data_IF_371227032479
#
_entry.id   IF_371227032479
#
_cell.length_a   1.000
_cell.length_b   1.000
_cell.length_c   1.000
_cell.angle_alpha   90.00
_cell.angle_beta   90.00
_cell.angle_gamma   90.00
#
_symmetry.space_group_name_H-M   'P 1'
#
loop_
_entity.id
_entity.type
_entity.pdbx_description
1 polymer ?
#
# COMPACT_ATOMS: atom_id res chain seq x y z
N UNK A 1 -7.64 -15.19 13.64
CA UNK A 1 -8.69 -14.79 12.20
C UNK A 1 -10.26 -14.35 12.91
N UNK A 2 -10.11 -14.61 14.28
CA UNK A 2 -11.32 -13.53 14.85
C UNK A 2 -11.07 -12.64 14.41
N UNK A 3 -9.87 -12.02 15.25
CA UNK A 3 -9.66 -10.78 14.81
C UNK A 3 -9.49 -10.01 13.96
N UNK A 4 -9.08 -10.51 12.87
CA UNK A 4 -9.37 -10.19 11.48
C UNK A 4 -10.77 -10.45 11.04
N UNK A 5 -11.52 -10.95 11.09
CA UNK A 5 -13.15 -10.17 10.90
C UNK A 5 -13.49 -9.65 12.02
N UNK A 6 -13.41 -9.10 12.88
CA UNK A 6 -13.66 -7.72 13.44
C UNK A 6 -13.42 -6.79 13.17
N UNK A 7 -11.83 -6.79 13.00
CA UNK A 7 -11.04 -5.74 12.50
C UNK A 7 -10.17 -5.99 11.52
N UNK A 8 -10.37 -5.99 10.14
CA UNK A 8 -9.29 -6.58 8.91
C UNK A 8 -7.80 -5.40 9.31
N UNK A 9 -8.26 -3.77 9.66
CA UNK A 9 -7.01 -2.94 9.91
C UNK A 9 -6.26 -3.21 11.31
N UNK A 10 -6.82 -3.11 12.02
CA UNK A 10 -6.01 -3.84 13.66
C UNK A 10 -5.46 -5.09 13.06
N UNK A 11 -5.89 -6.41 12.62
CA UNK A 11 -5.22 -7.40 12.20
C UNK A 11 -4.05 -7.13 11.54
N UNK A 12 -3.90 -6.57 10.23
CA UNK A 12 -2.81 -6.04 9.57
C UNK A 12 -1.95 -5.06 10.62
N UNK A 13 -2.04 -4.62 11.31
CA UNK A 13 -0.92 -3.73 12.42
C UNK A 13 -0.30 -5.15 12.99
N UNK A 14 -1.42 -5.71 13.80
CA UNK A 14 -0.84 -6.71 14.56
C UNK A 14 -0.19 -7.66 14.01
N UNK A 15 -0.08 -7.84 12.87
CA UNK A 15 0.60 -9.01 11.90
C UNK A 15 2.23 -8.48 11.89
N UNK A 16 2.51 -7.21 11.40
CA UNK A 16 3.70 -6.23 11.44
C UNK A 16 4.56 -6.36 12.83
N UNK A 17 3.54 -6.37 14.03
CA UNK A 17 4.43 -5.87 15.13
C UNK A 17 4.80 -7.41 15.94
N UNK A 18 4.28 -8.47 15.90
CA UNK A 18 4.37 -9.34 15.67
C UNK A 18 5.36 -9.45 16.45
N UNK A 19 6.31 -10.56 17.71
CA UNK A 19 7.31 -11.06 18.31
C UNK A 19 7.31 -12.29 18.65
N UNK A 20 8.51 -12.62 18.87
CA UNK A 20 8.38 -14.69 19.02
C UNK A 20 8.57 -14.48 20.14
N UNK A 21 8.75 -13.56 21.39
CA UNK A 21 8.44 -13.54 22.76
C UNK A 21 7.06 -13.62 23.39
N UNK A 22 6.39 -13.63 22.82
CA UNK A 22 4.50 -13.14 22.99
C UNK A 22 3.73 -14.04 22.20
N UNK A 23 4.57 -14.22 20.89
CA UNK A 23 3.43 -14.85 19.57
C UNK A 23 3.90 -16.24 19.87
N UNK A 24 3.32 -17.63 19.43
CA UNK A 24 3.89 -19.06 19.05
C UNK A 24 4.41 -18.85 17.72
N UNK A 25 3.46 -18.33 17.08
CA UNK A 25 3.22 -17.90 15.23
C UNK A 25 4.79 -17.63 15.25
N UNK A 26 4.70 -16.51 15.52
CA UNK A 26 6.46 -15.63 15.61
C UNK A 26 7.23 -16.34 15.69
N UNK A 27 7.10 -17.50 17.10
CA UNK A 27 8.22 -17.93 17.45
C UNK A 27 8.73 -18.95 16.53
N UNK A 28 7.82 -19.58 16.26
CA UNK A 28 7.77 -20.76 14.90
C UNK A 28 8.59 -20.49 13.89
N UNK A 29 8.25 -19.22 13.01
CA UNK A 29 8.79 -18.42 12.45
C UNK A 29 10.28 -17.65 12.62
N UNK A 30 10.73 -17.58 13.57
CA UNK A 30 11.95 -17.94 13.90
C UNK A 30 12.81 -18.74 14.00
N UNK A 31 11.97 -19.92 14.70
CA UNK A 31 12.87 -21.10 14.89
C UNK A 31 12.56 -21.97 13.13
N UNK A 32 11.97 -21.59 12.14
CA UNK A 32 11.98 -21.74 11.01
C UNK A 32 13.46 -21.61 10.09
N UNK A 33 13.54 -19.83 10.55
CA UNK A 33 14.79 -18.92 9.83
C UNK A 33 15.79 -19.31 10.26
N UNK A 34 16.18 -19.78 11.57
CA UNK A 34 17.32 -20.54 12.51
C UNK A 34 17.85 -21.61 11.80
N UNK A 35 16.32 -22.42 11.42
CA UNK A 35 17.20 -23.78 10.75
C UNK A 35 17.23 -23.97 8.95
N UNK A 36 16.79 -22.14 8.49
CA UNK A 36 17.23 -22.20 7.13
C UNK A 36 18.27 -21.20 6.96
N UNK A 37 18.84 -20.97 8.19
CA UNK A 37 20.42 -20.02 7.84
C UNK A 37 21.71 -21.39 8.40
N UNK A 38 21.09 -22.48 9.39
CA UNK A 38 21.69 -23.27 9.36
C UNK A 38 21.98 -24.14 8.20
N UNK A 39 23.25 -24.69 8.70
CA UNK A 39 24.00 -25.46 6.86
C UNK A 39 23.37 -27.30 6.94
N UNK A 40 23.01 -27.27 8.12
CA UNK A 40 22.38 -28.87 7.93
C UNK A 40 21.04 -28.52 7.61
N UNK A 41 20.62 -27.61 7.91
CA UNK A 41 18.67 -27.33 7.70
C UNK A 41 18.62 -26.65 6.87
N UNK A 42 19.43 -25.96 6.01
CA UNK A 42 19.36 -25.07 4.27
C UNK A 42 18.81 -25.89 3.59
N UNK A 43 19.87 -27.20 3.20
CA UNK A 43 19.70 -28.18 2.65
C UNK A 43 18.59 -28.64 2.56
N UNK A 44 17.74 -29.15 3.36
CA UNK A 44 16.68 -30.22 3.91
C UNK A 44 15.45 -29.03 3.26
N UNK A 45 15.60 -27.97 3.74
CA UNK A 45 14.22 -27.17 3.77
C UNK A 45 13.88 -26.65 2.38
N UNK A 46 15.54 -26.38 1.68
CA UNK A 46 15.53 -25.69 0.47
C UNK A 46 14.65 -26.83 -0.48
N UNK A 47 14.81 -28.36 -0.63
CA UNK A 47 14.25 -28.98 -0.81
C UNK A 47 13.11 -29.32 -0.77
N UNK A 48 12.73 -29.35 0.58
CA UNK A 48 11.33 -29.41 0.70
C UNK A 48 10.33 -28.67 0.40
N UNK A 49 11.15 -27.11 0.60
CA UNK A 49 9.95 -26.12 0.33
C UNK A 49 9.65 -25.71 -1.63
N UNK A 50 11.01 -26.36 -1.89
CA UNK A 50 10.77 -26.70 -3.71
C UNK A 50 9.64 -27.71 -4.39
N UNK A 51 9.38 -28.84 -3.38
CA UNK A 51 9.00 -29.81 -3.41
C UNK A 51 7.14 -29.36 -3.03
N UNK A 52 7.26 -28.95 -2.11
CA UNK A 52 5.86 -28.31 -1.24
C UNK A 52 5.35 -27.27 -2.76
N UNK A 53 6.35 -26.10 -2.70
CA UNK A 53 5.79 -25.04 -3.56
C UNK A 53 5.58 -26.19 -4.98
N UNK A 54 6.42 -26.63 -5.56
CA UNK A 54 5.72 -27.87 -6.76
C UNK A 54 4.58 -28.56 -6.67
N UNK A 55 3.79 -28.61 -5.93
CA UNK A 55 2.17 -29.08 -5.98
C UNK A 55 1.26 -27.60 -6.44
N UNK A 56 1.49 -27.91 -8.20
CA UNK A 56 0.18 -26.59 -8.28
C UNK A 56 -0.95 -26.75 -8.29
N UNK A 57 -1.50 -28.22 -7.67
CA UNK A 57 -2.72 -28.63 -7.63
C UNK A 57 -3.20 -28.57 -6.20
N UNK A 58 -1.93 -28.50 -5.69
CA UNK A 58 -2.85 -28.40 -3.88
C UNK A 58 -2.94 -26.74 -3.59
N UNK A 59 -2.38 -25.98 -4.55
CA UNK A 59 -2.27 -24.67 -4.41
C UNK A 59 -3.70 -24.08 -4.70
N UNK A 60 -4.20 -24.55 -5.95
CA UNK A 60 -4.75 -24.29 -6.98
C UNK A 60 -6.62 -24.96 -6.27
N UNK A 61 -6.57 -26.09 -5.46
CA UNK A 61 -7.28 -27.10 -4.56
C UNK A 61 -7.71 -25.57 -3.37
N UNK A 62 -6.89 -25.04 -3.19
CA UNK A 62 -6.90 -24.28 -1.74
C UNK A 62 -7.45 -23.01 -1.99
N UNK A 63 -6.48 -22.02 -3.22
CA UNK A 63 -7.38 -21.42 -3.95
C UNK A 63 -9.02 -21.40 -3.78
N UNK A 64 -9.24 -22.86 -4.99
CA UNK A 64 -11.02 -22.57 -4.72
C UNK A 64 -11.95 -23.23 -4.15
N UNK A 65 -11.02 -23.53 -2.77
CA UNK A 65 -11.76 -24.15 -1.41
C UNK A 65 -12.15 -22.57 -0.60
N UNK A 66 -11.40 -21.02 -0.34
CA UNK A 66 -11.03 -20.32 -0.21
C UNK A 66 -12.47 -19.45 -0.70
N UNK A 67 -12.26 -19.44 -2.34
CA UNK A 67 -13.11 -18.61 -2.91
C UNK A 67 -14.62 -19.28 -2.97
N UNK A 68 -14.68 -20.73 -2.94
CA UNK A 68 -16.25 -21.12 -3.10
C UNK A 68 -16.38 -21.13 -1.28
N UNK A 69 -15.94 -20.65 -0.53
CA UNK A 69 -16.55 -20.35 1.38
C UNK A 69 -16.78 -18.90 0.81
N UNK A 70 -16.35 -17.66 -0.09
CA UNK A 70 -17.03 -16.64 -0.22
C UNK A 70 -18.19 -16.59 -0.94
N UNK A 71 -19.07 -17.86 -1.55
CA UNK A 71 -19.97 -17.50 -2.40
C UNK A 71 -21.17 -18.27 -2.06
N UNK A 72 -21.31 -18.39 -1.07
CA UNK A 72 -22.29 -19.32 -0.02
C UNK A 72 -23.39 -18.54 0.22
N UNK A 73 -24.43 -18.10 -0.15
CA UNK A 73 -25.63 -17.89 0.93
C UNK A 73 -26.20 -19.49 1.25
N UNK A 74 -26.17 -19.19 2.90
CA UNK A 74 -26.19 -20.25 3.93
C UNK A 74 -26.84 -20.01 4.68
N UNK A 75 -28.32 -20.36 4.60
CA UNK A 75 -29.30 -21.06 5.64
C UNK A 75 -29.08 -20.57 7.14
N UNK A 76 -29.53 -19.79 7.68
CA UNK A 76 -29.64 -19.71 9.49
C UNK A 76 -28.67 -20.67 10.46
N UNK A 77 -29.46 -22.16 10.33
CA UNK A 77 -28.91 -23.20 10.75
C UNK A 77 -27.57 -23.77 10.02
N UNK A 78 -27.00 -23.42 9.10
CA UNK A 78 -25.83 -23.78 8.36
C UNK A 78 -24.68 -22.68 8.90
N UNK A 79 -25.53 -21.50 8.74
CA UNK A 79 -24.18 -20.36 9.29
C UNK A 79 -23.73 -20.38 10.86
N UNK A 80 -24.67 -20.96 12.08
CA UNK A 80 -24.32 -21.42 13.28
C UNK A 80 -23.07 -22.98 13.05
N UNK A 81 -23.25 -23.34 12.03
CA UNK A 81 -21.78 -24.44 12.37
C UNK A 81 -21.29 -24.33 10.94
N UNK A 82 -20.80 -23.15 10.73
CA UNK A 82 -19.93 -22.69 9.86
C UNK A 82 -19.12 -21.86 10.39
N UNK A 83 -20.06 -20.97 11.18
CA UNK A 83 -19.48 -20.12 12.46
C UNK A 83 -18.45 -20.48 12.92
N UNK A 84 -18.46 -22.14 13.37
CA UNK A 84 -17.25 -22.57 13.95
C UNK A 84 -15.85 -23.29 13.46
N UNK A 85 -16.00 -23.52 12.15
CA UNK A 85 -15.43 -23.90 11.29
C UNK A 85 -14.15 -22.03 10.83
N UNK A 86 -13.69 -22.46 11.74
CA UNK A 86 -12.27 -21.09 11.05
C UNK A 86 -11.62 -21.60 10.03
N UNK A 87 -11.35 -20.83 8.93
CA UNK A 87 -10.87 -21.13 7.85
C UNK A 87 -10.82 -22.27 6.87
N UNK A 88 -10.94 -22.37 6.02
CA UNK A 88 -10.42 -23.61 5.33
C UNK A 88 -9.18 -24.32 5.61
N UNK A 89 -8.58 -25.33 6.39
CA UNK A 89 -7.43 -26.73 6.54
C UNK A 89 -6.63 -26.41 5.52
N UNK A 90 -7.03 -26.26 4.25
CA UNK A 90 -5.82 -26.17 2.99
C UNK A 90 -6.11 -24.86 2.90
N UNK A 91 -6.29 -23.60 3.23
CA UNK A 91 -6.39 -22.54 3.03
C UNK A 91 -5.18 -21.67 4.23
N UNK A 92 -5.12 -22.45 5.42
CA UNK A 92 -4.45 -21.94 6.34
C UNK A 92 -3.18 -22.80 6.17
N UNK A 93 -3.12 -24.08 5.94
CA UNK A 93 -1.53 -24.97 5.58
C UNK A 93 -1.12 -23.94 4.64
N UNK A 94 -1.52 -23.65 3.55
CA UNK A 94 -0.63 -22.71 2.08
C UNK A 94 -0.51 -22.14 2.93
N UNK A 95 -0.70 -21.23 3.65
CA UNK A 95 -0.75 -20.08 4.22
C UNK A 95 0.81 -20.03 4.79
N UNK A 96 0.92 -20.76 5.76
CA UNK A 96 2.07 -21.34 6.04
C UNK A 96 3.01 -21.89 5.60
N UNK A 97 2.56 -22.48 4.41
CA UNK A 97 3.80 -22.49 3.44
C UNK A 97 4.19 -21.64 2.47
N UNK A 98 3.42 -20.47 2.14
CA UNK A 98 3.69 -19.12 1.63
C UNK A 98 4.66 -18.68 2.62
N UNK A 99 3.70 -18.44 3.91
CA UNK A 99 4.74 -17.69 4.72
C UNK A 99 6.31 -18.23 5.16
N UNK A 100 6.48 -19.03 4.94
CA UNK A 100 8.05 -19.49 5.15
C UNK A 100 8.64 -19.43 3.65
N UNK A 101 8.22 -19.71 2.43
CA UNK A 101 8.55 -19.21 1.27
C UNK A 101 9.10 -17.57 1.09
N UNK A 102 7.90 -16.96 1.48
CA UNK A 102 8.24 -15.25 1.47
C UNK A 102 9.28 -14.94 2.32
N UNK A 103 9.45 -15.07 3.87
CA UNK A 103 10.23 -15.31 5.00
C UNK A 103 12.10 -16.13 4.11
N UNK A 104 11.72 -16.61 3.40
CA UNK A 104 12.83 -17.49 3.48
C UNK A 104 13.22 -17.34 1.68
N UNK A 105 13.25 -16.87 1.28
CA UNK A 105 13.33 -16.66 -0.20
C UNK A 105 14.89 -16.86 -0.41
N UNK A 106 15.81 -16.60 0.04
CA UNK A 106 17.09 -16.60 -0.21
C UNK A 106 17.25 -18.18 -0.17
N UNK A 107 17.08 -19.00 0.92
CA UNK A 107 16.98 -20.60 0.58
C UNK A 107 16.23 -21.12 -0.67
N UNK A 108 15.28 -20.21 -1.41
CA UNK A 108 14.71 -20.87 -2.76
C UNK A 108 15.36 -20.37 -3.82
N UNK A 109 16.63 -19.07 -3.66
CA UNK A 109 17.27 -19.12 -4.72
C UNK A 109 18.16 -20.16 -4.89
N UNK A 110 18.81 -19.88 -3.78
CA UNK A 110 19.77 -21.35 -4.05
C UNK A 110 19.93 -22.48 -4.26
N UNK A 111 18.05 -22.83 -4.45
CA UNK A 111 17.99 -23.85 -4.66
C UNK A 111 17.42 -24.12 -6.21
N UNK A 112 18.65 -24.93 -6.72
CA UNK A 112 19.26 -25.02 -8.32
C UNK A 112 17.67 -25.97 -9.11
N UNK A 113 16.80 -26.59 -8.39
CA UNK A 113 16.16 -27.49 -8.55
C UNK A 113 14.34 -26.55 -8.32
N UNK A 114 14.70 -25.26 -8.35
CA UNK A 114 13.60 -24.59 -8.42
C UNK A 114 13.17 -23.48 -8.84
N UNK A 115 12.06 -23.39 -9.89
CA UNK A 115 12.19 -22.31 -10.80
C UNK A 115 11.19 -21.02 -10.63
N UNK A 116 11.05 -20.07 -10.05
CA UNK A 116 10.43 -18.92 -9.25
C UNK A 116 9.84 -19.21 -10.82
N UNK A 117 9.85 -18.66 -12.03
CA UNK A 117 8.70 -18.08 -13.05
C UNK A 117 8.06 -19.16 -13.44
N UNK A 118 8.03 -20.60 -13.39
CA UNK A 118 7.59 -21.64 -13.37
C UNK A 118 6.42 -21.93 -12.60
N UNK A 119 6.70 -21.36 -11.24
CA UNK A 119 6.18 -21.76 -10.02
C UNK A 119 4.88 -20.39 -10.32
N UNK A 120 5.61 -19.27 -10.92
CA UNK A 120 4.86 -17.99 -10.85
C UNK A 120 3.51 -18.17 -11.74
N UNK A 121 3.57 -18.59 -12.99
CA UNK A 121 3.15 -18.82 -13.99
C UNK A 121 2.02 -20.52 -14.16
N UNK A 122 2.54 -21.29 -13.28
CA UNK A 122 2.00 -22.47 -12.89
C UNK A 122 0.84 -22.92 -12.01
N UNK A 123 1.05 -21.97 -11.19
CA UNK A 123 0.43 -21.99 -9.52
C UNK A 123 0.26 -20.58 -8.98
N UNK A 124 0.89 -19.54 -8.65
CA UNK A 124 0.85 -18.08 -7.83
C UNK A 124 -0.14 -17.34 -8.71
N UNK A 125 0.11 -17.32 -9.97
CA UNK A 125 -1.12 -16.41 -10.68
C UNK A 125 -2.34 -17.03 -10.89
N UNK A 126 -2.47 -18.22 -11.51
CA UNK A 126 -3.75 -18.53 -11.54
C UNK A 126 -4.50 -18.73 -10.38
N UNK A 127 -3.72 -18.68 -9.23
CA UNK A 127 -4.58 -19.23 -7.70
C UNK A 127 -5.14 -17.70 -7.48
N UNK A 128 -4.14 -16.65 -7.61
CA UNK A 128 -4.86 -15.46 -7.35
C UNK A 128 -6.14 -15.15 -8.58
N UNK A 129 -5.58 -15.03 -9.76
CA UNK A 129 -7.32 -14.85 -10.60
C UNK A 129 -8.10 -15.86 -10.19
N UNK A 130 -8.13 -17.38 -9.60
CA UNK A 130 -9.42 -17.77 -8.73
C UNK A 130 -9.96 -17.39 -7.71
N UNK A 131 -8.64 -16.66 -6.69
CA UNK A 131 -9.44 -15.97 -5.64
C UNK A 131 -10.12 -14.57 -6.24
N UNK A 132 -9.51 -13.55 -6.99
CA UNK A 132 -9.76 -12.74 -7.38
C UNK A 132 -11.34 -12.82 -8.54
N UNK A 133 -11.45 -14.16 -8.70
CA UNK A 133 -12.56 -14.22 -9.82
C UNK A 133 -13.64 -15.14 -8.70
N UNK A 134 -13.97 -15.00 -7.72
CA UNK A 134 -14.81 -15.88 -6.69
C UNK A 134 -15.61 -14.59 -6.42
N UNK A 135 -16.71 -14.56 -5.93
CA UNK A 135 -17.92 -13.69 -5.09
C UNK A 135 -17.06 -12.86 -4.11
N UNK A 136 -17.06 -11.75 -3.72
CA UNK A 136 -16.27 -11.14 -2.38
C UNK A 136 -17.90 -10.90 -1.50
N UNK A 137 -18.89 -11.78 -1.95
CA UNK A 137 -20.06 -11.00 -1.57
C UNK A 137 -19.23 -11.54 0.56
N UNK A 138 -19.49 -10.68 1.04
CA UNK A 138 -19.54 -10.25 2.33
C UNK A 138 -19.25 -12.33 2.61
N UNK A 139 -18.02 -12.72 2.77
CA UNK A 139 -17.55 -14.34 3.16
C UNK A 139 -17.37 -14.04 4.58
N UNK A 140 -18.19 -15.03 5.14
CA UNK A 140 -18.16 -14.98 6.84
C UNK A 140 -16.53 -15.58 7.21
N UNK A 141 -15.76 -15.95 6.31
CA UNK A 141 -14.51 -16.36 6.48
C UNK A 141 -13.37 -15.44 5.69
N UNK A 142 -12.26 -14.95 6.60
CA UNK A 142 -11.72 -13.77 6.09
C UNK A 142 -10.62 -14.60 4.63
N UNK A 143 -10.29 -13.30 3.94
CA UNK A 143 -9.42 -13.69 2.58
C UNK A 143 -7.86 -14.25 2.49
N UNK A 144 -7.71 -15.14 3.52
CA UNK A 144 -6.43 -15.49 3.92
C UNK A 144 -5.41 -15.89 2.74
N UNK A 145 -5.72 -16.74 1.86
CA UNK A 145 -4.62 -16.90 0.28
C UNK A 145 -4.83 -15.89 -0.58
N UNK A 146 -5.74 -14.89 -0.68
CA UNK A 146 -5.70 -13.81 -1.45
C UNK A 146 -4.82 -12.44 -0.74
N UNK A 147 -5.17 -12.39 1.08
CA UNK A 147 -3.83 -11.31 1.03
C UNK A 147 -2.71 -12.17 1.31
N UNK A 148 -2.40 -13.48 1.38
CA UNK A 148 -0.54 -14.20 1.50
C UNK A 148 -0.28 -13.94 -0.06
N UNK A 149 -1.33 -14.49 -1.04
CA UNK A 149 -0.69 -14.23 -1.91
C UNK A 149 0.15 -12.79 -2.57
N UNK A 150 -0.77 -11.89 -2.22
CA UNK A 150 -0.55 -9.93 -2.26
C UNK A 150 0.77 -9.96 -1.23
N UNK A 151 1.03 -10.95 -0.45
CA UNK A 151 2.36 -10.30 0.54
C UNK A 151 3.24 -11.30 -0.02
N UNK A 152 3.50 -11.97 -0.71
CA UNK A 152 4.39 -12.49 -1.53
C UNK A 152 4.92 -11.77 -2.46
N UNK A 153 3.79 -10.94 -3.01
CA UNK A 153 4.32 -9.86 -4.26
C UNK A 153 5.54 -9.28 -3.61
N UNK A 154 5.28 -9.07 -2.42
CA UNK A 154 6.32 -7.73 -1.69
C UNK A 154 7.34 -8.68 -1.84
N UNK A 155 7.72 -9.71 -0.90
CA UNK A 155 8.77 -10.77 -0.56
C UNK A 155 9.79 -10.89 -1.79
N UNK A 156 8.83 -11.31 -2.98
CA UNK A 156 9.36 -11.52 -4.71
C UNK A 156 9.95 -10.55 -5.44
N UNK A 157 9.27 -9.33 -5.05
CA UNK A 157 9.38 -8.26 -6.11
C UNK A 157 10.53 -8.16 -7.17
N UNK A 158 11.78 -8.50 -6.47
CA UNK A 158 12.92 -8.22 -7.14
C UNK A 158 13.45 -9.73 -8.04
N UNK A 159 12.47 -10.83 -8.13
CA UNK A 159 12.23 -12.16 -8.66
C UNK A 159 11.38 -11.88 -9.82
N UNK A 160 10.37 -10.98 -9.80
CA UNK A 160 9.54 -11.26 -10.96
C UNK A 160 9.97 -10.30 -12.13
N UNK A 161 9.41 -11.21 -13.17
CA UNK A 161 10.11 -10.73 -14.54
C UNK A 161 9.12 -9.55 -14.79
N UNK A 162 9.41 -8.44 -15.80
CA UNK A 162 8.51 -7.83 -16.45
C UNK A 162 7.29 -8.09 -17.19
N UNK A 163 7.30 -9.06 -17.75
CA UNK A 163 6.29 -9.63 -18.26
C UNK A 163 5.12 -10.05 -17.40
N UNK A 164 5.16 -10.62 -16.45
CA UNK A 164 4.73 -11.09 -14.97
C UNK A 164 4.53 -9.62 -13.76
N UNK A 165 5.11 -8.95 -13.52
CA UNK A 165 5.09 -7.94 -13.18
C UNK A 165 4.07 -6.92 -14.04
N UNK A 166 3.60 -7.05 -14.92
CA UNK A 166 2.29 -6.72 -15.67
C UNK A 166 1.23 -6.83 -15.21
N UNK A 167 1.24 -8.54 -15.24
CA UNK A 167 -0.07 -9.43 -14.82
C UNK A 167 -0.45 -8.84 -12.91
N UNK A 168 0.88 -9.02 -12.02
CA UNK A 168 0.52 -8.20 -10.99
C UNK A 168 0.30 -6.92 -10.83
N UNK A 169 0.49 -6.04 -12.05
CA UNK A 169 0.38 -4.64 -11.46
C UNK A 169 -1.62 -4.77 -11.76
N UNK A 170 -1.92 -5.55 -12.94
CA UNK A 170 -3.35 -5.75 -12.85
C UNK A 170 -4.29 -6.43 -12.21
N UNK A 171 -3.33 -7.07 -11.36
CA UNK A 171 -4.14 -7.85 -9.99
C UNK A 171 -4.29 -7.05 -8.93
N UNK A 172 -3.42 -5.90 -8.61
CA UNK A 172 -3.20 -4.82 -7.68
C UNK A 172 -4.50 -3.81 -7.71
N UNK A 173 -4.54 -3.25 -9.30
CA UNK A 173 -5.39 -2.86 -9.73
C UNK A 173 -6.64 -3.07 -9.24
N UNK A 174 -7.12 -4.39 -9.67
CA UNK A 174 -8.61 -4.98 -9.15
C UNK A 174 -8.62 -4.91 -7.38
N UNK A 175 -7.33 -5.50 -7.15
CA UNK A 175 -7.62 -5.23 -5.15
C UNK A 175 -8.21 -3.94 -5.32
N UNK A 176 -6.86 -3.22 -5.30
CA UNK A 176 -7.34 -1.60 -4.97
C UNK A 176 -8.86 -0.98 -5.12
N UNK A 177 -9.06 -1.37 -6.56
CA UNK A 177 -10.65 -0.47 -7.35
C UNK A 177 -11.60 -1.14 -6.58
N UNK A 178 -11.13 -2.20 -6.01
CA UNK A 178 -12.89 -2.51 -5.39
C UNK A 178 -12.92 -2.07 -4.12
N UNK A 179 -14.19 -1.45 -4.19
CA UNK A 179 -14.74 -0.50 -3.34
C UNK A 179 -15.69 -1.22 -2.74
N UNK A 180 -15.71 -1.28 -1.62
CA UNK A 180 -16.89 -1.34 -0.67
C UNK A 180 -17.66 -0.68 -0.28
N UNK A 181 -18.71 -0.35 -1.07
CA UNK A 181 -19.52 0.67 -0.82
C UNK A 181 -20.40 0.24 0.57
N UNK A 182 -19.78 1.29 1.77
CA UNK A 182 -20.42 1.68 2.63
C UNK A 182 -21.62 0.99 3.27
N UNK A 183 -21.84 1.29 4.77
CA UNK A 183 -23.06 1.31 5.37
C UNK A 183 -23.62 2.16 5.41
N UNK A 184 -25.21 1.77 4.86
CA UNK A 184 -25.98 2.67 4.80
C UNK A 184 -26.67 1.72 5.64
N UNK A 185 -27.61 2.27 6.90
CA UNK A 185 -27.92 1.55 8.04
C UNK A 185 -29.72 1.45 7.86
N UNK A 186 -29.86 1.68 6.52
CA UNK A 186 -31.41 1.68 6.12
C UNK A 186 -31.17 1.59 4.59
N UNK A 187 -31.28 0.17 4.22
CA UNK A 187 -31.76 -0.08 3.02
C UNK A 187 -31.84 -1.56 3.05
N UNK A 188 -32.70 -2.66 2.64
CA UNK A 188 -33.51 -3.98 2.39
C UNK A 188 -32.54 -4.10 1.01
N UNK A 189 -31.36 -3.50 0.61
CA UNK A 189 -30.93 -3.86 -1.26
C UNK A 189 -29.63 -5.06 -0.84
N UNK A 190 -30.18 -6.53 -1.21
CA UNK A 190 -29.38 -7.91 -1.38
C UNK A 190 -28.44 -7.09 -2.72
N UNK A 191 -27.90 -5.86 -2.88
CA UNK A 191 -26.82 -5.65 -3.75
C UNK A 191 -25.29 -5.87 -3.91
N UNK A 192 -25.23 -6.95 -3.19
CA UNK A 192 -23.56 -7.29 -4.05
C UNK A 192 -22.18 -6.54 -3.24
N UNK A 193 -22.39 -6.08 -2.47
CA UNK A 193 -21.20 -5.88 -1.57
C UNK A 193 -20.02 -6.81 -1.86
N UNK A 194 -19.00 -5.74 -2.82
CA UNK A 194 -17.68 -6.99 -3.44
C UNK A 194 -16.58 -6.30 -2.87
N UNK A 195 -16.51 -5.80 -2.59
CA UNK A 195 -14.92 -5.07 -1.61
C UNK A 195 -14.54 -6.19 -1.05
N UNK A 196 -12.96 -5.85 -1.52
CA UNK A 196 -11.87 -6.74 -0.69
C UNK A 196 -12.15 -5.53 0.49
N UNK A 197 -11.80 -6.65 1.99
CA UNK A 197 -11.58 -5.81 3.22
C UNK A 197 -10.19 -4.81 3.47
N UNK A 198 -10.12 -4.60 4.12
CA UNK A 198 -8.82 -3.27 4.77
C UNK A 198 -7.80 -3.82 4.50
N UNK A 199 -7.64 -5.35 5.29
CA UNK A 199 -6.29 -5.98 5.35
C UNK A 199 -5.41 -6.54 4.14
N UNK A 200 -6.28 -6.97 3.11
CA UNK A 200 -5.79 -7.27 1.86
C UNK A 200 -5.54 -5.96 0.80
N UNK A 201 -6.48 -5.38 1.12
CA UNK A 201 -6.24 -3.92 0.57
C UNK A 201 -4.96 -3.03 0.77
N UNK A 202 -4.59 -3.05 2.31
CA UNK A 202 -3.41 -2.32 2.65
C UNK A 202 -2.53 -3.34 2.43
N UNK A 203 -2.19 -4.97 2.35
CA UNK A 203 -0.98 -5.94 1.83
C UNK A 203 -0.81 -5.64 0.09
N UNK A 204 -2.02 -5.42 -0.55
CA UNK A 204 -1.89 -4.83 -1.94
C UNK A 204 -0.98 -3.41 -1.76
N UNK A 205 -1.49 -2.67 -1.10
CA UNK A 205 -0.26 -1.00 -1.02
C UNK A 205 1.35 -1.44 -0.52
N UNK A 206 1.11 -2.49 -0.09
CA UNK A 206 2.63 -2.74 0.18
C UNK A 206 3.21 -3.27 -1.02
N UNK A 207 2.73 -4.33 -1.39
CA UNK A 207 2.80 -5.05 -2.62
C UNK A 207 3.17 -3.79 -3.92
N UNK A 208 2.63 -3.08 -4.15
CA UNK A 208 2.33 -2.26 -5.23
C UNK A 208 3.67 -1.14 -4.94
N UNK A 209 3.84 -0.67 -4.18
CA UNK A 209 5.29 0.27 -3.30
C UNK A 209 6.71 -0.63 -3.38
N UNK A 210 6.39 -2.20 -2.98
CA UNK A 210 7.48 -2.91 -3.47
C UNK A 210 7.88 -2.88 -4.88
N UNK A 211 6.98 -3.03 -5.64
CA UNK A 211 7.47 -2.87 -7.14
C UNK A 211 7.79 -1.48 -7.59
N UNK A 212 6.69 -0.46 -7.23
CA UNK A 212 7.55 0.84 -7.37
C UNK A 212 8.92 1.66 -6.93
N UNK A 213 9.29 0.97 -5.98
CA UNK A 213 10.43 0.81 -5.41
C UNK A 213 11.95 0.80 -6.45
N UNK A 214 11.61 -0.10 -7.71
CA UNK A 214 12.68 -0.62 -8.46
C UNK A 214 11.75 -1.17 -9.44
N UNK A 215 11.31 0.23 -10.55
CA UNK A 215 10.51 -0.03 -11.63
C UNK A 215 11.51 -0.32 -12.46
N UNK A 216 11.06 -1.43 -13.29
CA UNK A 216 10.84 -1.70 -15.02
C UNK A 216 10.11 -1.07 -16.16
N UNK A 217 10.16 -1.98 -17.07
CA UNK A 217 9.71 -0.66 -18.32
C UNK A 217 8.04 -1.65 -18.44
N UNK A 218 8.02 -2.36 -17.50
CA UNK A 218 6.36 -2.82 -17.18
C UNK A 218 5.01 -1.83 -16.38
N UNK A 219 6.16 -0.53 -15.79
CA UNK A 219 5.55 0.56 -15.22
C UNK A 219 5.07 1.42 -16.01
N UNK A 220 5.38 1.19 -17.58
CA UNK A 220 4.41 2.29 -17.97
C UNK A 220 2.89 2.07 -18.37
N UNK A 221 2.65 0.50 -18.44
CA UNK A 221 1.09 -0.12 -18.35
C UNK A 221 0.34 -0.18 -16.99
N UNK A 222 1.27 0.12 -15.82
CA UNK A 222 0.80 0.78 -14.61
C UNK A 222 0.00 2.18 -14.28
N UNK A 223 1.20 3.29 -15.54
CA UNK A 223 1.11 4.45 -15.35
C UNK A 223 -0.04 4.95 -16.04
N UNK A 224 -0.24 4.08 -17.31
CA UNK A 224 -1.34 4.57 -18.06
C UNK A 224 -2.77 4.78 -17.49
N UNK A 225 -2.84 3.66 -16.22
CA UNK A 225 -3.92 3.76 -15.35
C UNK A 225 -3.73 4.44 -13.97
N UNK A 226 -3.06 5.09 -13.51
CA UNK A 226 -2.36 6.10 -12.72
C UNK A 226 -3.68 6.84 -11.61
N UNK A 227 -4.50 7.38 -12.96
CA UNK A 227 -5.46 8.14 -12.22
C UNK A 227 -6.12 7.65 -11.45
N UNK A 228 -7.10 6.71 -12.02
CA UNK A 228 -8.42 5.77 -11.11
C UNK A 228 -7.63 4.91 -10.22
N UNK A 229 -6.10 4.68 -10.14
CA UNK A 229 -5.40 3.82 -9.04
C UNK A 229 -5.06 5.07 -7.40
N UNK A 230 -4.63 6.10 -8.62
CA UNK A 230 -4.85 7.11 -7.17
C UNK A 230 -5.98 7.89 -6.50
N UNK A 231 -7.00 7.27 -6.90
CA UNK A 231 -8.43 7.81 -6.27
C UNK A 231 -8.97 6.66 -5.51
N UNK A 232 -8.47 5.53 -5.98
CA UNK A 232 -8.84 3.96 -5.14
C UNK A 232 -7.78 4.02 -4.09
N UNK A 233 -6.71 4.78 -4.06
CA UNK A 233 -5.60 4.76 -2.63
C UNK A 233 -6.46 5.96 -1.98
N UNK A 234 -6.67 6.98 -2.32
CA UNK A 234 -7.76 8.14 -1.39
C UNK A 234 -8.68 7.53 -1.09
N UNK A 235 -9.28 6.82 -1.51
CA UNK A 235 -10.43 6.22 -1.07
C UNK A 235 -10.60 5.54 0.37
N UNK A 236 -9.33 4.05 0.04
CA UNK A 236 -8.62 4.04 1.05
C UNK A 236 -8.15 4.46 2.19
N UNK A 237 -7.36 5.18 1.98
CA UNK A 237 -6.81 6.33 2.95
C UNK A 237 -7.78 6.76 4.16
N UNK A 238 -9.32 7.56 3.13
CA UNK A 238 -10.07 7.59 3.63
C UNK A 238 -11.22 6.67 4.71
N UNK A 239 -10.62 5.46 4.22
CA UNK A 239 -11.56 4.59 4.90
C UNK A 239 -10.83 3.68 5.91
N UNK A 240 -9.39 3.99 6.48
CA UNK A 240 -8.59 3.86 7.08
C UNK A 240 -9.09 4.52 8.21
N UNK A 241 -8.95 3.97 9.74
CA UNK A 241 -9.28 4.98 10.66
C UNK A 241 -8.14 4.96 11.36
N UNK A 242 -6.88 3.98 11.01
CA UNK A 242 -5.29 4.42 11.61
C UNK A 242 -4.33 5.15 10.90
N UNK A 243 -3.62 5.89 11.86
CA UNK A 243 -2.80 7.15 11.08
C UNK A 243 -1.84 6.08 10.39
N UNK A 244 -1.22 5.53 10.71
CA UNK A 244 -0.35 4.19 10.05
C UNK A 244 -0.40 3.89 8.89
N UNK A 245 -2.00 3.23 8.61
CA UNK A 245 -2.38 2.74 7.50
C UNK A 245 -2.92 4.00 6.06
N UNK A 246 -2.89 5.17 7.00
CA UNK A 246 -2.90 6.31 6.14
C UNK A 246 -1.83 6.84 5.65
N UNK A 247 -0.76 6.80 6.16
CA UNK A 247 0.74 7.48 6.20
C UNK A 247 1.07 6.49 5.27
N UNK A 248 0.69 4.73 5.16
CA UNK A 248 1.64 4.00 4.11
C UNK A 248 0.57 4.57 2.89
N UNK A 249 -0.46 3.94 3.02
CA UNK A 249 -1.04 4.68 1.19
C UNK A 249 -0.81 6.47 0.67
N UNK A 250 -0.84 7.03 1.76
CA UNK A 250 -0.29 8.35 0.93
C UNK A 250 1.32 8.35 0.83
N UNK A 251 1.96 7.37 1.42
CA UNK A 251 3.53 7.10 0.33
C UNK A 251 3.53 6.05 -0.47
N UNK A 252 2.38 5.42 -1.01
CA UNK A 252 2.45 5.16 -1.95
C UNK A 252 2.22 5.97 -3.48
N UNK A 253 1.08 6.40 -2.62
CA UNK A 253 0.42 7.90 -3.94
C UNK A 253 1.96 8.72 -4.45
N UNK A 254 2.53 8.99 -3.22
CA UNK A 254 3.83 10.14 -3.64
C UNK A 254 4.48 8.95 -4.19
N UNK A 255 4.91 7.62 -4.31
CA UNK A 255 6.04 7.32 -4.74
C UNK A 255 5.46 6.74 -6.27
N UNK A 256 3.99 6.46 -6.33
CA UNK A 256 3.55 6.51 -7.51
C UNK A 256 3.71 7.43 -8.91
N UNK A 257 3.39 8.97 -8.01
CA UNK A 257 3.41 9.67 -8.94
C UNK A 257 5.06 10.39 -9.18
N UNK A 258 5.93 10.20 -8.86
CA UNK A 258 7.20 10.00 -8.05
C UNK A 258 7.84 9.07 -9.36
N UNK A 259 7.72 8.09 -9.50
CA UNK A 259 7.96 7.45 -10.72
C UNK A 259 7.45 7.22 -11.58
N UNK A 260 6.23 7.85 -12.10
CA UNK A 260 5.83 8.71 -13.53
C UNK A 260 7.15 9.21 -13.47
N UNK A 261 7.05 10.34 -12.78
CA UNK A 261 8.83 11.78 -13.25
C UNK A 261 9.53 11.13 -13.73
N UNK A 262 9.95 10.23 -13.14
CA UNK A 262 11.51 9.14 -13.62
C UNK A 262 11.68 8.76 -14.44
N UNK A 263 10.64 7.93 -14.39
CA UNK A 263 11.08 6.26 -15.65
C UNK A 263 10.54 6.50 -16.64
N UNK A 264 10.03 7.34 -16.84
CA UNK A 264 9.28 7.32 -18.54
C UNK A 264 10.27 8.52 -19.24
N UNK A 265 10.99 6.94 -20.18
CA UNK A 265 12.03 6.96 -20.88
C UNK A 265 11.90 8.55 -22.06
N UNK A 266 11.02 9.05 -22.00
CA UNK A 266 10.90 10.62 -22.94
C UNK A 266 11.02 12.04 -22.08
N UNK A 267 11.67 12.13 -20.18
CA UNK A 267 11.38 12.77 -19.69
C UNK A 267 9.33 12.76 -18.68
N UNK A 268 8.84 11.98 -19.12
CA UNK A 268 7.15 11.35 -18.69
C UNK A 268 6.94 12.58 -17.93
N UNK A 269 5.98 13.01 -17.86
CA UNK A 269 4.45 13.71 -16.88
C UNK A 269 4.16 13.21 -16.76
N UNK A 270 3.48 12.99 -15.37
CA UNK A 270 1.87 12.62 -15.31
C UNK A 270 0.63 13.29 -16.35
N UNK A 271 0.25 12.47 -16.54
CA UNK A 271 -0.91 13.36 -17.44
C UNK A 271 -2.06 14.26 -16.54
N UNK A 272 -3.15 14.89 -17.40
CA UNK A 272 -3.45 15.64 -16.53
C UNK A 272 -4.67 15.40 -15.40
N UNK A 273 -4.83 13.85 -15.96
CA UNK A 273 -6.11 12.79 -15.41
C UNK A 273 -5.26 12.83 -13.84
N UNK A 274 -4.08 12.01 -13.93
CA UNK A 274 -3.64 12.06 -12.75
C UNK A 274 -3.06 12.68 -12.03
N UNK A 275 -2.64 13.74 -12.41
CA UNK A 275 -2.18 14.98 -11.25
C UNK A 275 -3.57 15.84 -10.78
N UNK A 276 -4.76 15.72 -11.10
CA UNK A 276 -5.90 16.24 -10.86
C UNK A 276 -6.81 15.48 -9.72
N UNK A 277 -6.39 13.82 -10.11
CA UNK A 277 -6.72 12.62 -9.12
C UNK A 277 -5.48 12.95 -8.11
N UNK A 278 -4.42 12.99 -7.67
CA UNK A 278 -3.30 13.29 -6.84
C UNK A 278 -3.38 14.56 -6.35
N UNK A 279 -3.97 15.87 -6.72
CA UNK A 279 -4.17 17.29 -6.18
C UNK A 279 -5.46 17.18 -5.57
N UNK A 280 -6.04 16.83 -5.74
CA UNK A 280 -8.09 17.06 -5.50
C UNK A 280 -7.92 17.12 -4.16
N UNK A 281 -7.94 15.96 -3.19
CA UNK A 281 -8.24 15.36 -2.10
C UNK A 281 -7.22 15.90 -0.79
N UNK A 282 -6.05 16.51 -1.43
CA UNK A 282 -5.38 17.30 -0.17
C UNK A 282 -5.37 18.20 0.54
N UNK A 283 -6.12 19.14 -0.12
CA UNK A 283 -6.83 20.02 0.91
C UNK A 283 -7.83 19.59 2.02
N UNK A 284 -8.41 18.67 1.74
CA UNK A 284 -9.13 18.05 2.47
C UNK A 284 -8.41 17.03 3.60
N UNK A 285 -7.68 16.24 3.51
CA UNK A 285 -6.73 15.73 4.33
C UNK A 285 -5.78 16.77 5.39
N UNK A 286 -5.45 17.56 4.67
CA UNK A 286 -4.38 18.42 5.42
C UNK A 286 -5.78 19.35 6.42
N UNK A 287 -6.97 19.63 6.12
CA UNK A 287 -7.93 20.12 7.40
C UNK A 287 -8.53 18.98 8.10
N UNK A 288 -8.72 17.50 7.57
CA UNK A 288 -9.07 16.99 8.42
C UNK A 288 -7.77 16.39 9.84
N UNK A 289 -6.49 16.64 9.42
CA UNK A 289 -5.74 16.30 10.03
C UNK A 289 -5.01 17.52 11.23
N UNK A 290 -5.33 18.52 10.75
CA UNK A 290 -5.56 19.93 11.35
C UNK A 290 -6.49 19.82 12.90
N UNK A 291 -8.11 19.57 12.24
CA UNK A 291 -9.09 19.67 13.22
C UNK A 291 -9.37 18.45 14.30
N UNK A 292 -8.68 17.80 14.35
CA UNK A 292 -8.47 16.94 15.83
C UNK A 292 -7.57 17.65 16.93
N UNK A 293 -7.89 18.66 17.92
CA UNK A 293 -7.45 19.31 18.46
C UNK A 293 -6.90 19.02 19.80
N UNK A 294 -7.11 17.58 19.71
CA UNK A 294 -6.92 16.76 21.26
C UNK A 294 -5.42 16.41 21.07
N UNK A 295 -5.85 15.46 19.11
CA UNK A 295 -4.39 14.85 18.39
C UNK A 295 -4.00 15.59 17.69
N UNK A 296 -3.62 16.35 17.09
CA UNK A 296 -3.07 16.93 16.06
C UNK A 296 -1.91 16.04 15.24
N UNK A 297 -2.29 16.00 13.96
CA UNK A 297 -1.70 15.32 12.97
C UNK A 297 -0.70 15.62 12.16
N UNK A 298 0.66 16.06 12.85
CA UNK A 298 1.19 16.49 11.60
C UNK A 298 2.26 15.30 10.96
N UNK A 299 1.86 14.35 10.92
CA UNK A 299 2.75 13.36 9.59
C UNK A 299 1.38 13.07 9.02
N UNK A 300 0.53 13.14 8.58
CA UNK A 300 -0.53 13.37 7.54
C UNK A 300 -0.52 14.56 6.91
N UNK A 301 0.00 15.42 7.42
CA UNK A 301 0.44 17.03 6.85
C UNK A 301 1.86 16.86 6.53
N UNK A 302 2.40 16.10 6.66
CA UNK A 302 3.79 16.24 6.06
C UNK A 302 3.55 15.13 4.69
N UNK A 303 3.04 14.39 4.54
CA UNK A 303 2.20 13.47 3.41
C UNK A 303 1.84 14.24 2.88
N UNK A 304 1.12 15.10 2.57
CA UNK A 304 0.49 16.18 2.04
C UNK A 304 1.83 17.19 1.62
N UNK A 305 2.58 17.82 2.28
CA UNK A 305 3.78 18.15 1.36
C UNK A 305 4.68 17.98 0.20
N UNK A 306 4.64 16.06 1.25
CA UNK A 306 5.86 14.96 0.50
C UNK A 306 4.64 14.85 -1.25
N UNK A 307 3.45 14.83 -1.12
CA UNK A 307 2.57 14.46 -2.60
C UNK A 307 2.84 15.59 -3.33
N UNK A 308 2.57 16.66 -2.89
CA UNK A 308 2.28 18.06 -3.28
C UNK A 308 4.04 18.53 -4.01
N UNK A 309 5.00 18.09 -3.59
CA UNK A 309 6.35 17.79 -4.10
C UNK A 309 6.84 17.03 -5.04
N UNK A 310 6.11 15.74 -5.16
CA UNK A 310 6.30 14.54 -6.22
C UNK A 310 5.63 15.07 -7.07
N UNK A 311 4.33 15.92 -6.90
CA UNK A 311 3.68 16.15 -8.31
C UNK A 311 4.01 17.44 -8.79
N UNK A 312 4.86 18.19 -8.00
CA UNK A 312 4.98 19.63 -8.32
C UNK A 312 7.02 19.27 -9.78
N UNK A 313 7.61 17.78 -9.10
CA UNK A 313 8.45 17.36 -10.05
C UNK A 313 7.58 16.45 -11.11
N UNK A 314 6.99 16.07 -11.08
CA UNK A 314 6.20 15.09 -12.10
C UNK A 314 5.21 16.16 -13.44
N UNK A 315 4.93 17.25 -13.02
CA UNK A 315 4.39 18.02 -13.64
C UNK A 315 5.36 18.89 -14.17
N UNK A 316 4.97 19.35 -15.34
CA UNK A 316 5.92 20.17 -16.52
C UNK A 316 5.87 21.47 -16.13
N UNK A 317 6.48 22.28 -16.07
CA UNK A 317 6.70 23.75 -15.84
C UNK A 317 5.76 24.57 -15.98
N UNK A 318 4.76 24.26 -17.60
CA UNK A 318 3.58 24.89 -17.79
C UNK A 318 2.52 24.61 -17.07
N UNK A 319 2.20 23.74 -16.14
CA UNK A 319 1.62 23.62 -15.55
C UNK A 319 1.58 23.57 -13.72
N UNK A 320 2.83 23.80 -13.40
CA UNK A 320 3.25 24.00 -11.97
C UNK A 320 2.00 25.62 -11.81
N UNK A 321 1.69 26.64 -11.90
CA UNK A 321 1.13 27.11 -11.70
C UNK A 321 -0.15 26.92 -11.40
N UNK A 322 -0.80 25.88 -11.64
CA UNK A 322 -2.15 24.92 -10.89
C UNK A 322 -2.14 24.09 -9.89
N UNK A 323 -1.10 24.00 -9.18
CA UNK A 323 -0.43 23.80 -7.86
C UNK A 323 -0.65 24.82 -6.57
N UNK A 324 -0.07 25.78 -7.47
CA UNK A 324 0.57 27.34 -5.98
C UNK A 324 -1.17 27.12 -5.69
N UNK A 325 -2.35 27.43 -5.84
CA UNK A 325 -3.40 27.76 -4.97
C UNK A 325 -3.92 26.92 -3.56
N UNK A 326 -3.00 25.88 -4.03
CA UNK A 326 -2.91 24.47 -2.75
C UNK A 326 -1.95 24.17 -2.35
N UNK A 327 -0.95 24.76 -2.71
CA UNK A 327 0.89 25.04 -2.25
C UNK A 327 0.54 25.72 -1.21
N UNK A 328 0.57 27.08 -1.86
CA UNK A 328 1.02 28.16 -0.70
C UNK A 328 0.36 28.63 0.81
N UNK A 329 -0.97 28.02 1.24
CA UNK A 329 -1.78 28.14 2.34
C UNK A 329 -0.60 26.80 3.09
N UNK A 330 -0.66 25.76 2.55
CA UNK A 330 0.16 24.72 3.43
C UNK A 330 1.69 25.12 3.98
N UNK A 331 1.94 25.65 2.48
CA UNK A 331 3.62 26.25 2.71
C UNK A 331 3.27 27.33 3.68
N UNK A 332 2.67 28.37 4.03
CA UNK A 332 2.64 29.24 4.99
C UNK A 332 2.25 28.84 6.35
N UNK A 333 1.24 27.81 6.63
CA UNK A 333 0.78 27.23 7.46
C UNK A 333 2.25 26.45 8.35
N UNK A 334 3.33 25.78 7.27
CA UNK A 334 4.14 24.90 7.44
C UNK A 334 5.16 25.56 8.45
N UNK A 335 5.17 26.86 8.08
CA UNK A 335 6.58 27.66 8.64
C UNK A 335 6.05 28.38 9.60
N UNK A 336 5.14 28.33 9.74
CA UNK A 336 4.64 29.58 11.08
C UNK A 336 4.88 29.08 12.37
N UNK A 337 5.98 29.88 12.82
CA UNK A 337 7.05 29.75 13.95
C UNK A 337 6.14 30.43 15.02
N UNK A 338 5.31 30.76 14.86
CA UNK A 338 4.51 31.67 16.24
C UNK A 338 3.17 30.68 16.52
N UNK A 339 2.77 29.79 15.45
CA UNK A 339 1.67 28.97 15.63
C UNK A 339 1.92 28.01 17.08
N UNK A 340 0.86 28.31 18.01
CA UNK A 340 0.85 26.94 19.31
C UNK A 340 1.08 25.57 19.00
N UNK A 341 0.77 24.87 17.73
CA UNK A 341 0.84 23.56 17.55
C UNK A 341 2.55 23.20 17.45
N UNK A 342 3.54 24.09 17.05
CA UNK A 342 4.92 23.48 17.25
C UNK A 342 4.89 22.27 15.83
N UNK A 343 3.98 22.19 14.89
CA UNK A 343 4.45 21.77 13.98
C UNK A 343 5.15 21.96 12.72
N UNK A 344 5.57 23.65 12.84
CA UNK A 344 6.48 24.02 12.09
C UNK A 344 8.01 22.83 12.31
N UNK A 345 8.40 22.00 13.08
CA UNK A 345 9.30 21.31 13.65
C UNK A 345 9.72 19.94 12.57
N UNK A 346 8.15 19.76 12.77
CA UNK A 346 8.32 18.21 11.56
C UNK A 346 7.61 18.76 10.05
N UNK A 347 6.79 19.61 9.64
CA UNK A 347 6.67 20.01 8.17
C UNK A 347 7.92 21.28 7.86
N UNK A 348 8.96 21.78 8.71
CA UNK A 348 9.82 23.02 7.47
C UNK A 348 10.53 22.38 6.58
N UNK A 349 11.20 21.34 7.09
CA UNK A 349 12.19 20.76 6.16
C UNK A 349 11.07 20.52 4.31
N UNK A 350 10.01 19.68 4.62
CA UNK A 350 9.32 19.23 3.46
C UNK A 350 8.17 20.58 2.73
N UNK A 351 8.14 21.11 3.80
CA UNK A 351 7.78 22.90 3.50
C UNK A 351 8.55 23.66 2.17
N UNK A 352 9.68 23.55 2.87
CA UNK A 352 10.76 24.36 2.16
C UNK A 352 11.27 23.60 0.44
N UNK A 353 11.13 22.57 0.92
CA UNK A 353 11.45 21.32 -0.25
C UNK A 353 10.57 21.86 -0.87
N UNK A 354 9.09 21.64 -1.40
CA UNK A 354 8.42 21.75 -1.97
C UNK A 354 8.80 23.43 -2.51
N UNK A 355 8.80 24.35 -1.62
CA UNK A 355 8.89 25.55 -1.89
C UNK A 355 9.68 25.91 -2.91
N UNK A 356 11.09 25.47 -2.64
CA UNK A 356 12.08 25.19 -3.75
C UNK A 356 12.06 24.39 -4.70
N UNK A 357 11.43 23.55 -5.22
CA UNK A 357 10.23 22.99 -6.47
C UNK A 357 10.10 23.61 -7.01
N UNK A 358 9.01 24.40 -6.34
CA UNK A 358 8.08 25.43 -6.88
C UNK A 358 8.80 26.22 -7.84
N UNK A 359 9.75 27.08 -6.86
CA UNK A 359 10.73 28.08 -7.38
C UNK A 359 11.94 27.57 -8.21
N UNK A 360 12.19 26.54 -8.46
CA UNK A 360 12.99 26.04 -9.78
C UNK A 360 12.54 25.92 -10.65
N UNK A 361 10.97 25.31 -10.57
CA UNK A 361 10.24 24.90 -12.06
C UNK A 361 9.79 26.45 -12.33
N UNK A 362 9.61 27.63 -11.59
CA UNK A 362 9.31 28.89 -12.48
C UNK A 362 9.51 29.49 -13.09
N UNK A 363 9.48 29.88 -14.64
CA UNK A 363 9.94 30.40 -15.77
C UNK A 363 9.99 31.95 -14.86
N UNK A 364 9.28 32.44 -13.82
CA UNK A 364 9.09 33.92 -13.83
C UNK A 364 8.73 34.23 -12.03
N UNK A 365 8.22 35.44 -11.34
CA UNK A 365 8.40 35.65 -10.39
C UNK A 365 6.66 35.32 -9.86
N UNK A 366 6.62 34.53 -9.13
CA UNK A 366 5.42 33.80 -8.57
C UNK A 366 4.74 35.02 -8.10
N UNK A 367 4.81 35.96 -8.40
CA UNK A 367 3.90 37.21 -7.46
C UNK A 367 4.37 37.96 -6.39
N UNK A 368 3.66 38.80 -5.73
CA UNK A 368 3.68 39.45 -4.49
C UNK A 368 3.21 38.65 -3.07
N UNK A 369 2.40 37.52 -3.03
CA UNK A 369 2.36 36.77 -2.25
C UNK A 369 3.43 35.99 -1.94
N UNK A 370 3.84 35.06 -2.63
CA UNK A 370 5.30 34.62 -2.76
C UNK A 370 6.18 35.52 -2.04
N UNK A 371 6.67 36.42 -2.71
CA UNK A 371 7.67 37.80 -2.00
C UNK A 371 7.39 37.44 -0.98
N UNK A 372 6.06 38.24 0.08
CA UNK A 372 5.59 38.40 1.33
C UNK A 372 6.02 37.07 1.95
N UNK A 373 5.46 35.79 1.34
CA UNK A 373 5.75 34.89 2.21
C UNK A 373 7.70 34.33 2.70
N UNK A 374 8.48 34.95 1.80
CA UNK A 374 9.66 34.75 1.75
C UNK A 374 10.36 35.88 3.37
N UNK A 375 9.54 37.38 2.70
CA UNK A 375 9.65 38.41 3.77
C UNK A 375 8.91 37.81 5.06
N UNK A 376 8.40 37.43 5.25
CA UNK A 376 7.40 36.80 6.67
C UNK A 376 8.10 35.89 7.10
N UNK A 377 8.21 34.81 6.76
CA UNK A 377 8.59 33.38 6.65
C UNK A 377 9.95 32.74 6.96
N UNK A 378 10.21 33.29 5.65
CA UNK A 378 11.87 33.12 5.09
C UNK A 378 12.77 33.67 6.02
N UNK A 379 12.73 34.94 6.38
CA UNK A 379 13.55 35.59 6.98
C UNK A 379 13.87 35.54 8.39
N UNK A 380 12.70 35.02 8.73
CA UNK A 380 12.22 34.28 10.18
C UNK A 380 12.83 33.00 10.75
N UNK A 381 13.05 32.40 9.79
CA UNK A 381 13.39 31.01 9.90
C UNK A 381 15.10 30.95 9.94
N UNK A 382 15.71 31.77 9.00
CA UNK A 382 16.91 32.11 8.78
C UNK A 382 17.43 32.52 10.13
N UNK A 383 16.83 33.28 10.95
CA UNK A 383 17.25 34.54 11.89
C UNK A 383 17.32 33.38 13.22
N UNK A 384 16.47 32.17 13.20
CA UNK A 384 16.79 30.88 14.17
C UNK A 384 17.59 30.06 14.08
N UNK A 385 18.28 29.75 15.09
CA UNK A 385 19.47 28.45 14.97
C UNK A 385 19.04 27.77 15.10
N UNK A 386 19.31 26.69 13.58
CA UNK A 386 19.05 25.56 13.27
C UNK A 386 20.03 24.66 14.02
N UNK A 387 21.10 24.40 14.23
CA UNK A 387 22.20 23.65 15.07
C UNK A 387 21.22 22.87 16.38
N UNK A 388 19.97 23.50 16.72
CA UNK A 388 19.23 22.90 17.94
C UNK A 388 17.88 22.16 17.83
N UNK A 389 17.50 22.42 16.24
CA UNK A 389 15.81 21.61 16.13
C UNK A 389 16.10 20.37 15.54
N UNK A 390 17.21 19.45 16.29
CA UNK A 390 17.35 17.81 15.15
C UNK A 390 16.57 16.90 16.78
#
# INVERSE_FOLDING_TARGET
TEEWTDDPEAYFHAEERRNGEEDADAAAQNLYLALAESEAGRAVLAMNMARLLGDAAGQMEAAAAEAATSGGGTTAATALTLALVKADPKALLWDAIYTAAGVSVHLLEECSSFDFGAWFDASLLPSLGTLLGGSNAKSAAPPILRRRVLWLFTCLAHKITPDRRMKCYEALSVVLSSNAVSHNDNDNDDNNDNGNDTAVKLTAVQALTAFLYDPDESVDALLSRSAPLITALYSLAFACDETESRTQVLAAVSLLVSTAAGCCSGGGRIDDAAANAAVQPLSAIWESAARDRDDPNPLLRRDVLSILRSIAGAVGRDQLHRLRPVAYPVIDASLDLDGESGDHLVLAEDALGLWLTLLRGSDSYMGEEWGGLFARRGVALIGRDLEHVK
#
